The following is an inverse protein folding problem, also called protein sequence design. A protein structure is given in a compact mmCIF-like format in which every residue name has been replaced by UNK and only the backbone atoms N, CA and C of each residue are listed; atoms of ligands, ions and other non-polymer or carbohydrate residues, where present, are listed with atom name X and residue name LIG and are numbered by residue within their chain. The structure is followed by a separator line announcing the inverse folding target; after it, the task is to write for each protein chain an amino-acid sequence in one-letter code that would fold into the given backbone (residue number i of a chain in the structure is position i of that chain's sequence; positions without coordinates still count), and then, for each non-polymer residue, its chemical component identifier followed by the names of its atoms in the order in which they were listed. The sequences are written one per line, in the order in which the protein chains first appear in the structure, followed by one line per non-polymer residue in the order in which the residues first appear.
data_IF_296788034662
#
_entry.id   IF_296788034662
#
_cell.length_a   1.000
_cell.length_b   1.000
_cell.length_c   1.000
_cell.angle_alpha   90.00
_cell.angle_beta   90.00
_cell.angle_gamma   90.00
#
_symmetry.space_group_name_H-M   'P 1'
#
loop_
_entity.id
_entity.type
_entity.pdbx_description
1 polymer ?
#
# COMPACT_ATOMS: atom_id res chain seq x y z
N UNK A 1 5.78 27.73 21.96
CA UNK A 1 5.15 26.84 22.48
C UNK A 1 5.95 25.26 22.44
N UNK A 2 5.72 24.88 23.65
CA UNK A 2 6.76 23.40 23.35
C UNK A 2 6.15 22.66 22.27
N UNK A 3 7.70 21.98 21.43
CA UNK A 3 7.07 20.98 20.26
C UNK A 3 6.24 20.74 20.75
N UNK A 4 5.46 19.27 19.79
CA UNK A 4 4.51 18.27 19.76
C UNK A 4 5.11 17.21 19.60
N UNK A 5 5.48 16.16 20.60
CA UNK A 5 6.27 14.92 20.66
C UNK A 5 5.63 13.64 19.38
N UNK A 6 5.75 13.56 18.41
CA UNK A 6 5.21 12.64 17.53
C UNK A 6 6.54 11.56 17.13
N UNK A 7 6.06 9.62 17.27
CA UNK A 7 6.62 9.00 16.97
C UNK A 7 6.23 8.01 15.68
N UNK A 8 7.11 8.04 14.86
CA UNK A 8 7.09 7.11 13.61
C UNK A 8 7.60 6.21 13.44
N UNK A 9 6.87 5.20 13.47
CA UNK A 9 7.13 3.45 13.57
C UNK A 9 7.92 2.79 12.27
N UNK A 10 8.65 1.91 12.38
CA UNK A 10 8.95 1.65 10.67
C UNK A 10 9.20 2.57 9.83
N UNK A 11 9.64 3.47 9.61
CA UNK A 11 9.99 4.43 9.16
C UNK A 11 10.94 4.02 8.05
N UNK A 12 10.10 4.40 6.67
CA UNK A 12 11.10 4.38 5.68
C UNK A 12 11.48 6.01 5.55
N UNK A 13 12.55 5.60 4.24
CA UNK A 13 13.87 7.08 3.90
C UNK A 13 12.44 8.46 3.40
N UNK A 14 11.35 8.02 2.63
CA UNK A 14 10.51 8.95 2.85
C UNK A 14 9.46 9.60 3.65
N UNK A 15 9.72 8.69 4.59
CA UNK A 15 8.50 8.94 5.75
C UNK A 15 9.83 10.52 6.43
N UNK A 16 11.16 10.37 6.56
CA UNK A 16 12.02 11.16 6.85
C UNK A 16 11.74 12.52 6.47
N UNK A 17 11.85 11.89 4.65
CA UNK A 17 11.99 13.36 4.16
C UNK A 17 10.59 14.22 3.90
N UNK A 18 9.26 13.28 4.33
CA UNK A 18 7.84 13.49 4.23
C UNK A 18 7.99 14.47 5.49
N UNK A 19 8.05 14.09 6.46
CA UNK A 19 7.91 14.60 8.31
C UNK A 19 8.61 15.93 8.49
N UNK A 20 9.86 16.04 7.65
CA UNK A 20 11.18 17.09 7.20
C UNK A 20 10.37 18.49 6.59
N UNK A 21 9.24 17.92 5.78
CA UNK A 21 9.10 19.00 4.30
C UNK A 21 7.37 19.64 4.85
N UNK A 22 6.83 18.89 5.93
CA UNK A 22 5.45 19.29 6.38
C UNK A 22 5.56 21.25 6.41
N UNK A 23 4.86 21.23 6.74
CA UNK A 23 4.68 23.09 6.83
C UNK A 23 4.32 22.99 8.29
N UNK A 24 5.40 24.49 9.10
CA UNK A 24 5.70 24.85 10.11
C UNK A 24 6.39 23.50 11.24
N UNK A 25 7.64 22.42 10.91
CA UNK A 25 8.47 21.48 11.25
C UNK A 25 8.42 21.16 12.11
N UNK A 26 8.94 22.77 12.92
CA UNK A 26 9.23 23.18 14.15
C UNK A 26 8.13 23.15 15.85
N UNK A 27 7.03 23.28 14.64
CA UNK A 27 6.04 22.42 15.65
C UNK A 27 5.61 20.96 16.14
N UNK A 28 7.40 20.55 15.54
CA UNK A 28 6.56 18.91 16.31
C UNK A 28 8.00 18.43 16.09
N UNK A 29 8.34 17.80 17.11
CA UNK A 29 9.46 16.87 17.20
C UNK A 29 9.22 15.62 17.47
N UNK A 30 10.06 15.00 16.27
CA UNK A 30 10.24 13.64 15.48
C UNK A 30 10.70 12.45 15.86
N UNK A 31 10.06 11.90 16.77
CA UNK A 31 10.87 10.49 17.03
C UNK A 31 11.01 9.54 16.38
N UNK A 32 11.93 8.97 15.71
CA UNK A 32 11.66 8.07 14.32
C UNK A 32 12.59 6.30 14.98
N UNK A 33 11.16 5.53 14.98
CA UNK A 33 11.84 4.21 15.69
C UNK A 33 11.88 2.94 14.49
N UNK A 34 13.44 3.02 14.21
CA UNK A 34 13.63 2.03 12.79
C UNK A 34 13.19 0.69 13.47
N UNK A 35 13.13 -0.10 11.91
CA UNK A 35 13.00 -1.55 11.97
C UNK A 35 13.70 -2.49 11.01
N UNK A 36 13.85 -3.42 10.94
CA UNK A 36 15.15 -4.20 9.89
C UNK A 36 14.06 -4.62 8.96
N UNK A 37 13.68 -3.21 8.38
CA UNK A 37 13.06 -3.76 7.00
C UNK A 37 13.63 -3.95 5.40
N UNK A 38 12.98 -5.40 4.73
CA UNK A 38 13.11 -5.40 3.62
C UNK A 38 12.06 -4.95 2.86
N UNK A 39 11.98 -5.38 1.20
CA UNK A 39 11.14 -4.56 0.34
C UNK A 39 9.92 -5.16 0.73
N UNK A 40 9.77 -6.72 0.98
CA UNK A 40 8.25 -7.46 0.98
C UNK A 40 7.84 -7.43 2.47
N UNK A 41 9.07 -6.82 3.04
CA UNK A 41 8.21 -6.54 4.47
C UNK A 41 9.04 -6.83 5.72
N UNK A 42 9.26 -7.51 7.18
CA UNK A 42 10.49 -7.61 8.25
C UNK A 42 11.25 -8.39 7.28
N UNK A 43 12.33 -8.48 8.49
CA UNK A 43 13.18 -9.82 8.09
C UNK A 43 12.80 -10.82 8.58
N UNK A 44 13.01 -12.23 8.18
CA UNK A 44 12.75 -13.48 8.93
C UNK A 44 12.75 -13.70 10.61
N UNK A 45 13.65 -12.89 10.95
CA UNK A 45 13.73 -12.58 12.83
C UNK A 45 13.91 -11.91 13.35
N UNK A 46 12.33 -11.01 12.98
CA UNK A 46 12.14 -10.03 13.49
C UNK A 46 11.29 -10.39 14.85
N UNK A 47 11.02 -9.75 15.69
CA UNK A 47 10.27 -9.93 16.65
C UNK A 47 9.39 -8.65 17.17
N UNK A 48 7.85 -8.82 16.37
CA UNK A 48 7.48 -7.77 16.75
C UNK A 48 6.43 -7.38 17.48
N UNK A 49 6.39 -7.88 18.79
CA UNK A 49 6.24 -7.96 20.23
C UNK A 49 7.22 -7.28 20.43
N UNK A 50 8.21 -7.49 21.08
CA UNK A 50 9.53 -6.81 21.33
C UNK A 50 9.44 -5.50 21.15
N UNK A 51 9.19 -5.44 19.53
CA UNK A 51 9.13 -4.05 18.86
C UNK A 51 7.94 -3.37 19.20
N UNK A 52 7.08 -3.78 19.81
CA UNK A 52 5.90 -3.21 20.37
C UNK A 52 6.25 -2.17 21.68
N UNK A 53 7.01 -3.50 22.18
CA UNK A 53 7.45 -2.97 23.85
C UNK A 53 8.33 -1.49 24.20
N UNK A 54 9.15 -1.97 22.81
CA UNK A 54 9.94 -0.58 22.91
C UNK A 54 9.15 0.31 22.21
N UNK A 55 8.32 0.25 21.55
CA UNK A 55 7.05 1.68 20.93
C UNK A 55 6.55 2.21 22.44
N UNK A 56 5.96 1.07 23.18
CA UNK A 56 5.46 1.70 24.50
C UNK A 56 6.17 2.81 25.37
N UNK A 57 8.01 1.97 25.67
CA UNK A 57 8.70 2.51 26.29
C UNK A 57 9.11 4.29 25.82
N UNK A 58 9.22 4.31 24.26
CA UNK A 58 8.73 5.40 23.42
C UNK A 58 7.93 6.30 23.98
N UNK A 59 6.62 6.22 23.94
CA UNK A 59 5.47 6.84 24.39
C UNK A 59 5.66 7.16 25.94
N UNK A 60 6.02 6.87 26.93
CA UNK A 60 5.66 6.83 28.31
C UNK A 60 7.14 7.81 28.08
N UNK A 61 8.68 7.55 27.83
CA UNK A 61 9.84 8.28 27.97
C UNK A 61 10.01 9.37 27.74
N UNK A 62 9.00 9.94 26.28
CA UNK A 62 8.90 10.93 25.50
C UNK A 62 7.59 11.55 25.82
N UNK A 63 6.68 11.18 26.11
CA UNK A 63 5.17 12.04 26.20
C UNK A 63 4.91 11.65 25.37
N UNK A 64 4.76 11.08 23.94
CA UNK A 64 4.53 10.98 22.92
C UNK A 64 2.70 11.45 22.31
N UNK A 65 2.42 12.28 21.78
CA UNK A 65 1.10 12.40 21.89
C UNK A 65 0.43 12.03 20.36
N UNK A 66 1.37 11.73 19.67
CA UNK A 66 0.38 11.35 17.97
C UNK A 66 1.71 10.06 17.80
N UNK A 67 1.33 9.01 16.89
CA UNK A 67 2.24 7.67 16.75
C UNK A 67 1.50 7.82 15.02
N UNK A 68 2.39 7.70 13.84
CA UNK A 68 2.83 7.94 12.63
C UNK A 68 3.01 6.69 11.98
N UNK A 69 2.15 5.61 11.43
CA UNK A 69 2.12 4.22 10.77
C UNK A 69 1.74 4.63 9.17
N UNK A 70 3.26 4.31 8.63
CA UNK A 70 2.73 4.76 6.75
C UNK A 70 2.74 3.17 6.04
N UNK A 71 2.63 1.80 6.77
CA UNK A 71 2.50 0.63 6.25
C UNK A 71 1.57 -0.20 6.88
N UNK A 72 1.38 -1.37 6.31
CA UNK A 72 -0.25 -1.90 7.09
C UNK A 72 0.76 -2.83 7.96
N UNK A 73 1.56 -3.11 8.43
CA UNK A 73 1.68 -4.32 9.64
C UNK A 73 2.22 -2.99 10.67
N UNK A 74 2.87 -1.91 10.66
CA UNK A 74 2.98 -0.97 11.69
C UNK A 74 1.52 0.06 11.92
N UNK A 75 0.38 0.04 11.35
CA UNK A 75 -0.72 0.02 11.09
C UNK A 75 -1.24 -0.45 11.98
N UNK A 76 -1.10 -1.84 12.30
CA UNK A 76 -1.66 -2.71 13.68
C UNK A 76 -1.13 -2.34 14.80
N UNK A 77 0.33 -1.58 14.22
CA UNK A 77 1.04 -1.57 16.22
C UNK A 77 0.38 -0.47 16.54
N UNK A 78 0.32 0.58 15.64
CA UNK A 78 -0.75 2.18 15.63
C UNK A 78 -1.93 1.63 16.42
N UNK A 79 -2.81 0.85 15.97
CA UNK A 79 -4.01 0.21 16.29
C UNK A 79 -3.52 0.08 17.81
N UNK A 80 -2.70 -0.50 18.13
CA UNK A 80 -3.05 -1.62 19.50
C UNK A 80 -2.23 0.22 20.71
N UNK A 81 -1.03 0.59 19.90
CA UNK A 81 -1.11 1.47 21.08
C UNK A 81 -2.28 2.60 21.30
N UNK A 82 -2.76 2.87 20.44
CA UNK A 82 -4.06 4.14 20.32
C UNK A 82 -5.27 3.08 21.51
N UNK A 83 -5.40 2.09 21.53
CA UNK A 83 -5.80 1.49 22.04
C UNK A 83 -5.34 1.40 23.64
N UNK A 84 -4.19 1.03 23.89
CA UNK A 84 -3.93 1.06 25.56
C UNK A 84 -3.33 2.81 26.23
N UNK A 85 -3.24 3.12 24.91
CA UNK A 85 -2.70 5.03 25.54
C UNK A 85 -3.87 5.93 25.35
N UNK A 86 -4.70 6.15 26.42
CA UNK A 86 -5.60 7.16 26.41
C UNK A 86 -5.75 8.53 25.92
N UNK A 87 -4.55 8.88 25.59
CA UNK A 87 -4.06 10.53 24.86
C UNK A 87 -3.64 10.24 23.51
N UNK A 88 -3.58 8.71 22.96
CA UNK A 88 -3.33 8.41 21.29
C UNK A 88 -4.73 8.32 20.34
N UNK A 89 -4.55 8.52 19.30
CA UNK A 89 -5.81 8.30 18.67
C UNK A 89 -5.68 7.23 17.46
N UNK A 90 -6.42 6.10 16.84
CA UNK A 90 -6.25 6.00 16.39
C UNK A 90 -7.53 4.55 15.83
N UNK A 91 -7.13 3.48 14.82
CA UNK A 91 -8.26 2.51 14.40
C UNK A 91 -8.29 1.99 15.66
N UNK A 92 -8.90 0.83 15.61
CA UNK A 92 -9.14 -0.18 16.25
C UNK A 92 -7.67 -1.76 15.71
N UNK A 93 -7.32 -2.64 16.78
CA UNK A 93 -6.42 -3.68 15.93
C UNK A 93 -7.77 -4.22 14.73
N UNK A 94 -8.43 -4.72 15.03
CA UNK A 94 -9.44 -5.29 14.73
C UNK A 94 -10.22 -4.88 13.01
N UNK A 95 -9.96 -3.46 13.19
CA UNK A 95 -10.63 -2.62 11.68
C UNK A 95 -9.11 -2.78 10.82
N UNK A 96 -8.27 -2.60 11.62
CA UNK A 96 -6.90 -2.77 10.72
C UNK A 96 -6.68 -3.71 10.03
N UNK A 97 -7.00 -4.91 11.08
CA UNK A 97 -6.57 -6.33 10.74
C UNK A 97 -7.21 -6.29 9.10
N UNK A 98 -8.79 -6.27 9.22
CA UNK A 98 -9.86 -6.54 8.51
C UNK A 98 -9.29 -5.89 6.56
N UNK A 99 -8.37 -4.67 6.83
CA UNK A 99 -7.56 -3.86 6.21
C UNK A 99 -6.50 -4.47 5.44
N UNK A 100 -5.81 -5.25 6.38
CA UNK A 100 -4.56 -5.88 5.82
C UNK A 100 -4.87 -7.30 5.52
N UNK A 101 -6.30 -8.28 5.91
CA UNK A 101 -6.09 -9.55 5.61
C UNK A 101 -6.92 -9.49 4.30
N UNK A 102 -6.60 -9.88 3.60
CA UNK A 102 -7.70 -9.78 2.03
C UNK A 102 -8.52 -10.85 2.44
N UNK A 103 -8.72 -11.96 3.03
CA UNK A 103 -10.28 -12.76 2.90
C UNK A 103 -10.86 -12.60 3.35
N UNK A 104 -10.67 -11.81 4.86
CA UNK A 104 -11.47 -10.88 5.75
C UNK A 104 -11.68 -9.58 4.86
N UNK A 105 -11.07 -9.10 4.49
CA UNK A 105 -11.39 -7.80 3.51
C UNK A 105 -12.44 -8.49 2.50
N UNK A 106 -12.28 -9.17 1.98
CA UNK A 106 -13.42 -9.69 1.26
C UNK A 106 -14.91 -10.33 1.99
N UNK A 107 -14.69 -10.47 2.90
CA UNK A 107 -16.00 -10.75 3.71
C UNK A 107 -16.61 -9.12 4.10
N UNK A 108 -16.17 -8.35 4.37
CA UNK A 108 -16.37 -6.88 4.92
C UNK A 108 -16.99 -6.27 3.51
N UNK A 109 -16.06 -6.76 1.87
CA UNK A 109 -16.58 -5.93 1.03
C UNK A 109 -17.92 -6.70 0.28
N UNK A 110 -19.08 -5.64 0.27
CA UNK A 110 -20.21 -5.75 -0.45
C UNK A 110 -20.86 -4.37 -0.44
N UNK A 111 -21.01 -3.87 -1.95
CA UNK A 111 -21.52 -4.40 -3.21
C UNK A 111 -20.54 -4.69 -4.14
N UNK A 112 -19.12 -4.92 -4.08
CA UNK A 112 -18.80 -4.91 -5.17
C UNK A 112 -17.74 -6.19 -5.14
N UNK A 113 -17.81 -7.18 -5.16
CA UNK A 113 -17.03 -8.91 -4.58
C UNK A 113 -16.26 -8.90 -5.81
N UNK A 114 -15.87 -9.87 -5.39
CA UNK A 114 -14.84 -10.39 -6.44
C UNK A 114 -15.00 -11.87 -6.21
N UNK A 115 -15.55 -12.86 -7.13
CA UNK A 115 -15.07 -14.16 -6.72
C UNK A 115 -14.08 -14.63 -5.90
N UNK A 116 -13.98 -15.26 -5.19
CA UNK A 116 -13.07 -15.81 -4.40
C UNK A 116 -13.27 -17.17 -3.86
N UNK A 117 -12.16 -17.66 -3.61
CA UNK A 117 -11.89 -18.87 -2.74
C UNK A 117 -10.89 -18.83 -1.62
N UNK A 118 -11.00 -19.47 -0.19
CA UNK A 118 -9.33 -19.02 0.61
C UNK A 118 -9.33 -21.05 0.74
N UNK A 119 -7.68 -21.19 0.57
CA UNK A 119 -7.29 -22.40 0.85
C UNK A 119 -6.24 -22.30 1.88
N UNK A 120 -6.17 -23.00 3.16
CA UNK A 120 -5.47 -23.08 4.10
C UNK A 120 -4.48 -24.40 3.75
N UNK A 121 -3.22 -24.02 4.07
CA UNK A 121 -2.48 -25.38 4.39
C UNK A 121 -2.26 -26.05 5.07
N UNK A 122 -2.73 -27.19 5.01
CA UNK A 122 -3.12 -28.67 5.78
C UNK A 122 -2.22 -29.54 5.10
N UNK A 123 -1.63 -29.43 5.93
CA UNK A 123 -0.13 -31.31 5.55
C UNK A 123 -1.01 -32.72 5.50
N UNK A 124 -2.46 -32.46 5.70
CA UNK A 124 -3.13 -34.02 5.26
C UNK A 124 -3.37 -33.85 4.28
N UNK A 125 -3.67 -33.10 3.49
CA UNK A 125 -4.87 -32.82 2.69
C UNK A 125 -4.19 -32.87 1.13
N UNK A 126 -4.56 -33.31 -0.24
CA UNK A 126 -3.57 -33.28 -1.07
C UNK A 126 -3.85 -31.99 -1.90
N UNK A 127 -3.27 -31.01 -1.89
CA UNK A 127 -3.76 -29.88 -3.06
C UNK A 127 -4.20 -29.97 -4.42
N UNK A 128 -4.00 -31.32 -5.01
CA UNK A 128 -5.31 -31.25 -6.37
C UNK A 128 -6.32 -31.51 -5.71
N UNK A 129 -7.11 -31.79 -4.61
CA UNK A 129 -8.06 -32.37 -4.21
C UNK A 129 -8.99 -30.63 -3.72
N UNK A 130 -7.78 -30.01 -3.21
CA UNK A 130 -8.26 -28.58 -3.27
C UNK A 130 -8.87 -27.92 -4.29
N UNK A 131 -8.36 -27.94 -5.42
CA UNK A 131 -8.44 -27.48 -6.85
C UNK A 131 -9.76 -27.61 -7.29
N UNK A 132 -10.16 -28.62 -7.03
CA UNK A 132 -11.38 -29.86 -7.56
C UNK A 132 -12.49 -29.01 -7.24
N UNK A 133 -12.01 -28.57 -5.67
CA UNK A 133 -13.66 -27.77 -4.81
C UNK A 133 -14.05 -26.32 -5.07
N UNK A 134 -12.51 -25.24 -5.61
CA UNK A 134 -12.92 -24.38 -6.67
C UNK A 134 -13.82 -24.06 -7.22
N UNK A 135 -14.95 -23.76 -7.66
CA UNK A 135 -15.92 -23.45 -8.64
C UNK A 135 -16.01 -22.39 -9.48
N UNK A 136 -14.62 -21.11 -8.99
CA UNK A 136 -14.06 -20.18 -9.78
C UNK A 136 -13.75 -20.47 -11.31
N UNK A 137 -13.99 -19.96 -12.35
CA UNK A 137 -13.44 -20.37 -14.22
C UNK A 137 -11.92 -19.47 -13.78
N UNK A 138 -10.82 -20.39 -14.52
CA UNK A 138 -10.07 -19.85 -15.12
C UNK A 138 -10.23 -18.70 -16.26
N UNK A 139 -8.96 -17.94 -15.70
CA UNK A 139 -7.79 -17.61 -14.99
C UNK A 139 -7.89 -17.27 -13.56
N UNK A 140 -7.04 -17.45 -12.91
CA UNK A 140 -7.07 -17.01 -11.68
C UNK A 140 -6.52 -15.66 -10.96
N UNK A 141 -6.28 -15.20 -10.04
CA UNK A 141 -5.65 -14.29 -9.18
C UNK A 141 -4.97 -15.37 -7.65
N UNK A 142 -4.27 -15.97 -7.89
CA UNK A 142 -3.74 -16.48 -6.71
C UNK A 142 -2.48 -15.66 -5.88
N UNK A 143 -2.98 -15.12 -4.57
CA UNK A 143 -1.97 -14.67 -3.84
C UNK A 143 -1.59 -15.16 -2.29
N UNK A 144 -1.53 -14.78 -1.32
CA UNK A 144 -1.36 -14.49 -0.18
C UNK A 144 -2.07 -13.81 0.90
N UNK A 145 -2.74 -14.24 2.08
CA UNK A 145 -4.03 -13.29 2.69
C UNK A 145 -3.04 -11.83 2.87
N UNK A 146 -1.67 -12.32 3.58
CA UNK A 146 -1.27 -10.57 4.60
C UNK A 146 -0.05 -10.67 3.89
N UNK A 147 0.03 -10.65 2.65
CA UNK A 147 1.35 -10.10 1.44
C UNK A 147 1.18 -8.42 1.35
N UNK A 148 1.72 -7.48 1.07
CA UNK A 148 2.06 -6.46 0.33
C UNK A 148 2.79 -6.30 -0.70
N UNK A 149 2.71 -4.84 -1.48
CA UNK A 149 3.19 -5.10 -2.74
C UNK A 149 3.36 -5.81 -4.01
N UNK A 150 1.91 -6.72 -4.12
CA UNK A 150 1.98 -7.04 -5.43
C UNK A 150 2.90 -8.17 -5.42
N UNK A 151 4.21 -8.72 -4.50
CA UNK A 151 5.23 -9.28 -4.20
C UNK A 151 5.06 -10.57 -4.44
N UNK A 152 4.00 -11.03 -4.29
CA UNK A 152 3.13 -12.79 -4.29
C UNK A 152 2.27 -12.35 -4.82
N UNK A 153 2.16 -12.17 -6.11
CA UNK A 153 0.16 -12.05 -7.04
C UNK A 153 0.66 -13.01 -8.10
N UNK A 154 0.36 -13.93 -8.49
CA UNK A 154 0.33 -15.18 -9.56
C UNK A 154 -1.12 -15.12 -11.04
N UNK A 155 -0.87 -14.28 -11.76
CA UNK A 155 -1.93 -14.66 -12.55
C UNK A 155 -1.95 -16.54 -12.96
N UNK A 156 -2.81 -17.51 -13.19
CA UNK A 156 -2.89 -18.45 -13.28
C UNK A 156 -3.97 -19.57 -14.40
N UNK A 157 -3.61 -19.86 -15.55
CA UNK A 157 -4.42 -19.92 -16.49
C UNK A 157 -5.03 -21.86 -16.37
N UNK A 158 -4.50 -22.36 -15.23
CA UNK A 158 -4.74 -23.61 -15.37
C UNK A 158 -4.85 -24.24 -13.91
N UNK A 159 -5.21 -25.66 -13.61
CA UNK A 159 -4.32 -26.26 -12.01
C UNK A 159 -2.87 -27.24 -12.18
N UNK A 160 -2.38 -26.57 -13.27
CA UNK A 160 -1.16 -26.98 -13.01
C UNK A 160 -0.12 -26.12 -12.60
N UNK A 161 -0.51 -24.37 -13.17
CA UNK A 161 -0.48 -23.03 -12.97
C UNK A 161 0.00 -22.69 -11.40
N UNK A 162 -1.65 -23.23 -11.08
CA UNK A 162 -2.13 -23.30 -9.98
C UNK A 162 -1.25 -23.67 -8.73
N UNK A 163 -0.79 -25.31 -9.10
CA UNK A 163 -0.47 -26.09 -7.89
C UNK A 163 1.40 -25.54 -8.25
N UNK A 164 2.24 -24.98 -9.19
CA UNK A 164 3.22 -24.49 -9.56
C UNK A 164 3.04 -23.38 -8.46
N UNK A 165 2.37 -22.54 -8.53
CA UNK A 165 1.98 -20.86 -7.89
C UNK A 165 1.90 -21.41 -6.57
N UNK A 166 1.05 -22.07 -5.81
CA UNK A 166 1.33 -22.78 -4.76
C UNK A 166 2.12 -23.18 -3.98
N UNK A 167 3.57 -24.11 -4.59
CA UNK A 167 4.11 -24.47 -4.30
C UNK A 167 5.34 -23.29 -3.95
N UNK A 168 5.56 -22.59 -4.76
CA UNK A 168 6.37 -21.09 -4.52
C UNK A 168 6.19 -20.35 -3.18
N UNK A 169 4.79 -20.31 -2.81
CA UNK A 169 3.92 -19.90 -1.68
C UNK A 169 4.50 -20.69 -0.21
N UNK A 170 4.72 -21.50 -0.50
CA UNK A 170 4.93 -22.58 0.72
C UNK A 170 5.75 -21.99 1.90
N UNK A 171 7.15 -21.67 1.29
CA UNK A 171 8.24 -21.26 1.94
C UNK A 171 8.04 -19.55 2.47
N UNK A 172 7.10 -18.70 1.41
CA UNK A 172 6.60 -17.57 1.51
C UNK A 172 6.42 -17.48 2.48
N UNK A 173 5.33 -18.17 2.69
CA UNK A 173 4.44 -18.50 4.20
C UNK A 173 4.34 -18.35 5.27
N UNK A 174 5.21 -19.26 5.65
CA UNK A 174 5.61 -19.86 6.48
C UNK A 174 6.80 -17.99 7.34
N UNK A 175 7.86 -18.00 6.43
CA UNK A 175 8.28 -16.39 6.66
C UNK A 175 7.79 -15.19 7.19
N UNK A 176 6.53 -15.11 6.90
CA UNK A 176 5.84 -13.59 7.04
C UNK A 176 5.15 -14.59 7.93
N UNK A 177 4.44 -15.54 8.73
CA UNK A 177 3.58 -15.68 9.64
C UNK A 177 4.80 -15.65 11.55
N UNK A 178 5.79 -15.71 11.18
CA UNK A 178 6.50 -16.28 11.93
C UNK A 178 6.80 -14.99 13.20
N UNK A 179 6.37 -13.46 12.17
CA UNK A 179 6.65 -12.53 13.21
C UNK A 179 5.55 -11.72 13.20
N UNK A 180 4.24 -12.48 12.65
CA UNK A 180 2.96 -11.69 12.45
C UNK A 180 1.83 -12.65 13.33
N UNK A 181 1.69 -13.65 13.31
CA UNK A 181 0.73 -14.74 14.16
C UNK A 181 1.12 -14.62 15.59
N UNK A 182 2.45 -14.27 16.57
CA UNK A 182 1.93 -14.04 17.62
C UNK A 182 1.49 -12.90 18.02
N UNK A 183 1.38 -11.79 17.13
CA UNK A 183 0.27 -10.43 17.35
C UNK A 183 -0.83 -10.84 17.10
N UNK A 184 -1.44 -11.29 16.09
CA UNK A 184 -2.50 -11.73 15.52
C UNK A 184 -3.16 -12.33 16.67
N UNK A 185 -2.88 -13.89 17.21
CA UNK A 185 -3.02 -14.48 17.97
C UNK A 185 -3.59 -13.79 19.43
N UNK A 186 -2.38 -12.88 19.62
CA UNK A 186 -2.86 -11.97 21.21
C UNK A 186 -4.03 -11.05 20.99
N UNK A 187 -4.33 -10.45 19.92
CA UNK A 187 -5.12 -8.84 20.28
C UNK A 187 -6.45 -9.27 19.45
N UNK A 188 -6.72 -10.93 18.26
CA UNK A 188 -7.76 -10.86 17.75
C UNK A 188 -8.36 -12.13 18.54
N UNK A 189 -9.63 -11.63 18.07
CA UNK A 189 -10.35 -13.11 18.60
C UNK A 189 -10.41 -14.71 17.60
N UNK A 190 -9.58 -15.84 17.89
CA UNK A 190 -9.57 -16.59 16.96
C UNK A 190 -10.44 -17.32 16.49
N UNK A 191 -11.32 -17.30 17.45
CA UNK A 191 -13.05 -17.76 16.92
C UNK A 191 -13.65 -17.17 16.00
N UNK A 192 -13.78 -15.29 15.82
CA UNK A 192 -14.25 -14.65 14.89
C UNK A 192 -13.07 -14.71 13.83
N UNK A 193 -12.11 -15.13 14.02
CA UNK A 193 -10.75 -14.87 12.47
C UNK A 193 -10.03 -16.36 12.31
N UNK A 194 -10.66 -17.47 12.59
CA UNK A 194 -10.30 -19.10 12.77
C UNK A 194 -8.45 -18.57 12.08
N UNK A 195 -8.72 -18.06 10.53
CA UNK A 195 -7.66 -18.53 9.82
C UNK A 195 -6.59 -17.18 10.57
N UNK A 196 -6.44 -15.94 11.22
CA UNK A 196 -5.20 -15.36 11.61
C UNK A 196 -3.99 -16.49 11.93
N UNK A 197 -4.49 -17.82 12.58
CA UNK A 197 -3.20 -18.49 12.47
C UNK A 197 -1.86 -19.14 11.22
N UNK A 198 -3.14 -18.90 10.37
CA UNK A 198 -2.63 -19.47 8.73
C UNK A 198 -2.23 -17.99 7.70
N UNK A 199 -1.38 -18.06 7.41
CA UNK A 199 -1.66 -17.54 5.97
C UNK A 199 -2.38 -18.01 4.61
N UNK A 200 -3.36 -18.23 4.46
CA UNK A 200 -3.83 -18.88 4.13
C UNK A 200 -3.82 -18.23 2.72
N UNK A 201 -4.32 -19.42 1.29
CA UNK A 201 -3.89 -18.95 0.20
C UNK A 201 -5.29 -18.49 -0.56
N UNK A 202 -5.37 -17.33 -0.93
CA UNK A 202 -6.85 -16.57 -1.46
C UNK A 202 -6.56 -16.77 -3.25
N UNK A 203 -7.27 -17.33 -3.32
CA UNK A 203 -7.99 -17.57 -5.13
C UNK A 203 -8.93 -16.59 -5.73
N UNK A 204 -8.83 -15.44 -6.19
CA UNK A 204 -9.95 -14.96 -6.91
C UNK A 204 -10.03 -14.65 -8.54
N UNK A 205 -11.12 -14.75 -9.06
CA UNK A 205 -11.45 -14.73 -10.53
C UNK A 205 -10.23 -13.17 -10.97
N UNK A 206 -10.02 -13.43 -12.29
CA UNK A 206 -9.02 -13.23 -13.12
C UNK A 206 -9.99 -11.58 -13.18
N UNK A 207 -9.51 -10.67 -13.13
CA UNK A 207 -11.04 -8.96 -13.54
C UNK A 207 -9.50 -8.48 -14.66
N UNK A 208 -10.39 -8.73 -15.67
CA UNK A 208 -9.62 -7.91 -16.94
C UNK A 208 -10.80 -6.31 -16.95
N UNK A 209 -10.55 -5.71 -15.96
CA UNK A 209 -11.03 -4.12 -16.40
C UNK A 209 -9.98 -3.43 -17.42
N UNK A 210 -10.00 -2.50 -17.83
CA UNK A 210 -8.85 -1.26 -18.72
C UNK A 210 -8.41 -0.85 -17.78
N UNK A 211 -9.09 -0.17 -16.61
CA UNK A 211 -9.01 1.03 -15.58
C UNK A 211 -9.10 0.52 -14.01
N UNK A 212 -7.60 1.02 -14.09
CA UNK A 212 -7.34 1.11 -12.16
C UNK A 212 -7.28 1.89 -11.49
N UNK A 213 -7.68 2.13 -10.39
CA UNK A 213 -7.98 4.01 -9.67
C UNK A 213 -7.62 3.41 -8.02
N UNK A 214 -7.72 4.69 -7.31
CA UNK A 214 -7.22 4.64 -5.69
C UNK A 214 -8.60 5.53 -5.78
N UNK A 215 -9.00 5.63 -4.40
CA UNK A 215 -9.56 6.37 -3.78
C UNK A 215 -9.00 6.78 -2.16
N UNK A 216 -8.46 7.59 -1.87
CA UNK A 216 -7.67 8.20 -0.95
C UNK A 216 -8.72 9.08 -0.44
N UNK A 217 -8.93 8.83 1.25
CA UNK A 217 -9.38 9.93 2.26
C UNK A 217 -8.65 9.37 3.68
N UNK A 218 -9.61 9.85 4.73
CA UNK A 218 -9.11 9.11 5.92
C UNK A 218 -10.95 9.27 6.75
N UNK A 219 -10.42 8.30 8.06
CA UNK A 219 -11.64 8.64 8.88
C UNK A 219 -11.26 10.07 10.00
N UNK A 220 -11.96 10.40 10.70
CA UNK A 220 -11.73 11.42 11.64
C UNK A 220 -12.51 11.64 12.25
N UNK A 221 -12.84 11.16 13.76
CA UNK A 221 -14.09 11.26 14.66
C UNK A 221 -15.54 11.11 13.90
N UNK A 222 -15.43 9.82 13.45
CA UNK A 222 -16.46 9.00 12.68
C UNK A 222 -16.71 10.07 11.65
N UNK A 223 -15.93 10.95 11.03
CA UNK A 223 -16.65 11.29 9.38
C UNK A 223 -15.45 10.90 8.52
N UNK A 224 -16.11 10.82 7.56
CA UNK A 224 -15.28 10.31 5.94
C UNK A 224 -14.77 11.62 5.41
N UNK A 225 -13.29 11.62 5.62
CA UNK A 225 -12.64 12.64 4.25
C UNK A 225 -12.28 12.13 3.04
N UNK A 226 -13.07 12.69 1.59
CA UNK A 226 -12.29 11.87 0.68
C UNK A 226 -11.30 12.90 0.07
N UNK A 227 -10.04 12.52 -0.18
CA UNK A 227 -8.95 13.79 -0.71
C UNK A 227 -8.75 13.24 -1.90
N UNK A 228 -9.41 12.45 -2.81
CA UNK A 228 -9.23 12.24 -4.21
C UNK A 228 -9.19 10.96 -4.92
N UNK A 229 -9.05 10.60 -6.17
CA UNK A 229 -9.51 9.39 -6.84
C UNK A 229 -7.79 9.79 -7.69
N UNK A 230 -7.09 9.16 -8.01
CA UNK A 230 -5.42 8.68 -8.56
C UNK A 230 -5.83 7.39 -9.65
N UNK A 231 -5.17 7.64 -10.92
CA UNK A 231 -5.33 6.12 -11.58
C UNK A 231 -4.29 5.80 -11.60
N UNK A 232 -4.25 4.46 -11.83
CA UNK A 232 -3.07 3.54 -12.21
C UNK A 232 -3.15 2.78 -13.61
N UNK A 233 -1.71 3.43 -14.11
CA UNK A 233 -1.75 2.98 -15.22
C UNK A 233 -0.48 1.78 -15.64
N UNK A 234 -0.81 1.25 -16.16
CA UNK A 234 0.59 -0.29 -16.49
C UNK A 234 0.59 -0.15 -18.18
N UNK A 235 2.27 -0.72 -18.67
CA UNK A 235 2.38 -0.77 -19.45
C UNK A 235 1.65 -1.53 -20.39
N UNK A 236 0.99 -0.85 -21.83
CA UNK A 236 0.62 -1.73 -22.81
C UNK A 236 1.27 -2.85 -23.62
N UNK A 237 2.88 -2.76 -23.39
CA UNK A 237 3.57 -4.04 -23.97
C UNK A 237 3.90 -5.27 -22.95
N UNK A 238 3.43 -4.52 -21.61
CA UNK A 238 3.49 -5.70 -20.54
C UNK A 238 2.47 -5.28 -19.45
N UNK A 239 1.19 -5.44 -19.79
CA UNK A 239 0.20 -5.28 -18.75
C UNK A 239 0.19 -5.35 -17.51
N UNK A 240 1.07 -6.40 -16.63
CA UNK A 240 1.47 -7.07 -15.38
C UNK A 240 2.47 -5.54 -14.89
N UNK A 241 3.06 -5.15 -15.78
CA UNK A 241 4.24 -4.39 -15.05
C UNK A 241 3.04 -2.51 -14.77
N UNK A 242 3.48 -2.22 -13.86
CA UNK A 242 2.80 -0.99 -13.23
C UNK A 242 4.10 -0.10 -13.98
N UNK A 243 3.01 1.12 -14.69
CA UNK A 243 3.77 2.26 -14.76
C UNK A 243 4.16 3.44 -14.05
N UNK A 244 2.89 4.29 -13.61
CA UNK A 244 2.85 5.26 -13.20
C UNK A 244 1.52 5.45 -12.55
N UNK A 245 1.14 6.17 -11.17
CA UNK A 245 -0.21 6.69 -10.68
C UNK A 245 -0.09 8.67 -11.30
N UNK A 246 -1.56 8.64 -11.85
CA UNK A 246 -1.55 10.08 -11.96
C UNK A 246 -2.97 10.75 -11.29
N UNK A 247 -2.95 11.89 -10.83
CA UNK A 247 -3.64 12.47 -10.21
C UNK A 247 -4.29 14.07 -10.12
N UNK A 248 -5.00 14.42 -10.62
CA UNK A 248 -6.51 13.47 -10.06
C UNK A 248 -6.83 12.70 -11.08
N UNK A 249 -7.83 11.87 -11.09
CA UNK A 249 -8.58 10.87 -12.34
C UNK A 249 -9.24 11.55 -13.10
N UNK A 250 -8.81 10.85 -14.57
CA UNK A 250 -9.46 10.90 -15.66
C UNK A 250 -10.54 10.52 -15.62
N UNK A 251 -11.33 9.65 -15.08
CA UNK A 251 -12.29 8.95 -14.99
C UNK A 251 -13.41 9.80 -15.29
N UNK A 252 -14.60 9.66 -16.10
CA UNK A 252 -15.91 10.25 -16.17
C UNK A 252 -16.51 10.52 -14.68
N UNK A 253 -16.79 11.90 -14.64
CA UNK A 253 -17.60 12.00 -13.12
C UNK A 253 -18.40 11.27 -12.85
N UNK A 254 -19.23 10.98 -13.68
CA UNK A 254 -20.39 9.33 -13.26
C UNK A 254 -20.08 8.13 -12.70
N UNK A 255 -18.40 7.66 -13.25
CA UNK A 255 -17.70 6.94 -12.23
C UNK A 255 -16.78 7.39 -11.12
N UNK A 256 -16.49 8.19 -11.30
CA UNK A 256 -16.14 8.84 -9.96
C UNK A 256 -17.02 9.06 -8.98
N UNK A 257 -18.03 9.23 -9.39
CA UNK A 257 -19.30 9.41 -7.94
C UNK A 257 -19.53 8.14 -7.50
N UNK A 258 -19.77 7.12 -8.51
CA UNK A 258 -19.67 6.08 -8.53
C UNK A 258 -18.72 5.28 -6.82
N UNK A 259 -17.43 5.55 -7.33
CA UNK A 259 -16.39 5.32 -6.97
C UNK A 259 -16.49 5.77 -5.17
N UNK A 260 -16.83 7.18 -5.42
CA UNK A 260 -16.89 7.68 -4.13
C UNK A 260 -17.78 7.57 -3.27
N UNK A 261 -19.07 6.93 -3.96
CA UNK A 261 -20.24 5.85 -3.14
C UNK A 261 -19.70 4.87 -2.47
N UNK A 262 -18.59 3.77 -3.23
CA UNK A 262 -18.48 2.45 -2.55
C UNK A 262 -17.45 2.67 -1.80
N UNK A 263 -16.50 3.29 -2.10
CA UNK A 263 -15.67 3.93 -1.32
C UNK A 263 -16.33 4.64 0.38
N UNK A 264 -17.29 5.36 0.22
CA UNK A 264 -18.13 5.78 1.84
C UNK A 264 -18.67 4.00 2.21
N UNK A 265 -19.13 3.69 1.30
CA UNK A 265 -20.44 2.67 2.19
C UNK A 265 -19.35 1.39 2.51
N UNK A 266 -18.19 1.21 2.14
CA UNK A 266 -16.52 0.56 2.89
C UNK A 266 -16.15 0.91 4.63
N UNK A 267 -16.05 2.22 3.57
CA UNK A 267 -15.62 2.80 5.24
C UNK A 267 -16.68 2.96 6.14
N UNK A 268 -17.99 2.93 6.07
CA UNK A 268 -19.43 2.91 7.23
C UNK A 268 -18.85 1.51 7.87
N UNK A 269 -18.96 0.13 6.96
CA UNK A 269 -18.66 -0.85 7.65
C UNK A 269 -17.28 -0.58 8.44
N UNK A 270 -16.48 -0.53 7.93
CA UNK A 270 -14.95 -0.29 9.00
C UNK A 270 -15.55 0.50 10.17
N UNK A 271 -15.67 1.38 10.04
CA UNK A 271 -16.36 2.41 11.22
C UNK A 271 -17.05 1.26 11.84
N UNK A 272 -17.70 0.45 11.55
CA UNK A 272 -18.40 -0.43 12.98
C UNK A 272 -17.74 -1.53 13.82
N UNK A 273 -16.94 -1.62 12.93
CA UNK A 273 -15.11 -2.44 13.69
C UNK A 273 -14.24 -1.47 14.33
N UNK A 274 -14.61 -0.16 14.12
CA UNK A 274 -13.51 0.67 15.00
C UNK A 274 -12.57 1.64 14.47
N UNK A 275 -12.72 1.28 12.68
CA UNK A 275 -11.71 2.42 12.20
C UNK A 275 -11.81 3.59 11.98
N UNK A 276 -11.23 4.56 13.25
CA UNK A 276 -10.99 5.53 12.73
C UNK A 276 -9.91 6.60 12.84
N UNK A 277 -9.72 7.76 12.93
CA UNK A 277 -8.50 8.39 13.46
C UNK A 277 -7.20 7.75 12.58
N UNK A 278 -7.68 7.91 10.93
CA UNK A 278 -6.88 6.93 10.10
C UNK A 278 -6.99 7.22 8.65
N UNK A 279 -5.92 7.10 8.23
CA UNK A 279 -6.29 7.17 6.47
C UNK A 279 -6.49 6.26 5.90
N UNK A 280 -6.95 5.69 5.02
CA UNK A 280 -7.31 4.27 3.91
C UNK A 280 -7.39 5.02 2.67
N UNK A 281 -7.13 3.72 1.79
CA UNK A 281 -6.78 3.74 0.60
C UNK A 281 -7.69 2.90 0.04
N UNK A 282 -8.37 2.80 -1.30
CA UNK A 282 -9.08 1.72 -1.55
C UNK A 282 -8.94 1.46 -2.93
N UNK A 283 -8.40 0.46 -3.78
CA UNK A 283 -8.10 0.03 -4.71
C UNK A 283 -9.17 -0.66 -5.46
N UNK A 284 -9.47 0.12 -6.67
CA UNK A 284 -10.79 -0.67 -8.33
C UNK A 284 -10.45 -0.96 -8.96
N UNK A 285 -10.53 -1.65 -9.37
CA UNK A 285 -11.31 -2.30 -11.45
C UNK A 285 -12.42 -1.16 -11.12
N UNK A 286 -12.07 -0.86 -13.00
CA UNK A 286 -13.17 -0.27 -13.26
C UNK A 286 -13.48 -0.87 -15.07
N UNK A 287 -14.44 -1.07 -15.36
CA UNK A 287 -14.86 -1.71 -16.47
C UNK A 287 -15.42 -0.61 -17.69
N UNK A 288 -15.08 -1.00 -18.88
CA UNK A 288 -15.56 0.20 -19.62
C UNK A 288 -16.99 0.84 -19.81
N UNK A 289 -17.74 -0.18 -19.29
CA UNK A 289 -19.31 -0.27 -18.89
C UNK A 289 -19.63 0.87 -17.26
N UNK A 290 -18.35 1.38 -16.66
CA UNK A 290 -18.42 1.64 -15.43
C UNK A 290 -19.26 0.78 -14.59
N UNK A 291 -18.76 -0.57 -14.52
CA UNK A 291 -19.03 -1.69 -13.39
C UNK A 291 -17.82 -1.39 -12.80
N UNK A 292 -17.41 -1.46 -10.99
CA UNK A 292 -16.40 -1.24 -10.22
C UNK A 292 -16.34 -2.42 -9.33
N UNK A 293 -15.55 -2.77 -9.46
CA UNK A 293 -14.88 -3.87 -7.95
C UNK A 293 -14.10 -3.69 -7.22
N UNK A 294 -13.68 -4.02 -5.57
CA UNK A 294 -12.40 -3.60 -5.17
C UNK A 294 -11.61 -4.21 -5.31
N UNK A 295 -10.22 -3.82 -5.14
CA UNK A 295 -8.87 -4.60 -5.34
C UNK A 295 -8.32 -4.99 -4.18
N UNK A 296 -8.18 -3.79 -3.51
CA UNK A 296 -7.95 -4.02 -1.75
C UNK A 296 -8.03 -3.13 -1.13
N UNK A 297 -7.65 -2.63 -0.03
CA UNK A 297 -8.13 -1.56 1.21
C UNK A 297 -6.81 -1.64 1.93
N UNK A 298 -6.35 -0.43 1.84
CA UNK A 298 -4.93 -0.49 2.61
C UNK A 298 -5.59 0.60 3.93
N UNK A 299 -5.25 -0.12 5.14
CA UNK A 299 -5.98 0.81 5.99
C UNK A 299 -4.72 2.04 6.90
N UNK A 300 -4.06 2.58 5.67
CA UNK A 300 -2.84 3.72 5.94
C UNK A 300 -2.71 4.81 4.36
N UNK A 301 -2.28 5.42 4.99
CA UNK A 301 -2.02 6.48 4.20
C UNK A 301 -0.85 5.83 3.12
N UNK A 302 -0.55 6.20 1.93
CA UNK A 302 0.33 5.73 0.69
C UNK A 302 1.27 6.94 0.75
N UNK A 303 2.50 6.80 1.72
CA UNK A 303 3.92 7.60 1.54
C UNK A 303 3.97 8.93 0.46
N UNK A 304 4.39 7.62 -0.72
CA UNK A 304 4.79 8.35 -1.83
C UNK A 304 3.51 9.25 -2.79
N UNK A 305 2.26 9.54 -2.41
CA UNK A 305 1.29 10.18 -3.20
C UNK A 305 1.37 11.73 -1.88
N UNK A 306 2.40 11.46 -0.79
CA UNK A 306 2.21 12.84 -0.37
C UNK A 306 2.62 13.88 -1.44
N UNK A 307 3.76 13.48 -1.62
CA UNK A 307 4.55 14.79 -2.61
C UNK A 307 3.39 15.13 -3.60
N UNK A 308 2.83 14.53 -4.40
CA UNK A 308 1.30 14.74 -5.08
C UNK A 308 0.31 15.47 -4.83
N UNK A 309 -0.33 15.22 -3.40
CA UNK A 309 -1.26 15.67 -2.72
C UNK A 309 -0.40 17.43 -2.19
N UNK A 310 0.49 17.42 -2.05
CA UNK A 310 0.78 18.67 -1.34
C UNK A 310 1.36 19.98 -2.82
N UNK A 311 1.15 19.30 -4.03
CA UNK A 311 1.53 20.33 -5.23
C UNK A 311 -0.18 20.13 -5.56
N UNK A 312 -0.88 19.17 -6.04
CA UNK A 312 -2.20 19.23 -6.83
C UNK A 312 -3.16 20.14 -5.73
N UNK A 313 -3.23 20.21 -4.64
CA UNK A 313 -4.59 20.06 -3.73
C UNK A 313 -4.14 21.29 -2.62
N UNK A 314 -4.77 22.25 -2.69
CA UNK A 314 -4.74 23.09 -1.45
C UNK A 314 -5.02 22.54 -0.45
N UNK A 315 -4.04 23.24 0.68
CA UNK A 315 -4.41 22.19 2.22
C UNK A 315 -4.32 20.33 1.58
N UNK A 316 -3.31 20.38 0.92
CA UNK A 316 -3.45 18.85 0.90
C UNK A 316 -2.01 17.86 1.17
N UNK A 317 -1.46 18.48 2.60
CA UNK A 317 -0.33 17.80 3.49
C UNK A 317 -1.08 16.33 3.95
N UNK A 318 -0.38 14.76 3.45
CA UNK A 318 -1.01 14.16 4.42
C UNK A 318 -0.43 14.28 5.34
N UNK A 319 1.06 13.83 5.57
CA UNK A 319 1.25 14.15 7.29
C UNK A 319 1.05 15.32 8.35
N UNK A 320 0.70 16.33 8.06
CA UNK A 320 -0.24 17.32 8.61
C UNK A 320 -1.38 16.64 9.33
N UNK A 321 -2.39 16.26 7.93
CA UNK A 321 -3.50 15.73 8.47
C UNK A 321 -3.22 14.22 9.28
N UNK A 322 -2.40 13.57 9.04
CA UNK A 322 -2.21 12.39 9.88
C UNK A 322 -1.71 12.72 11.35
N UNK A 323 -0.84 13.67 11.57
CA UNK A 323 -0.67 14.30 12.85
C UNK A 323 -2.08 15.09 13.39
N UNK A 324 -2.82 15.70 12.73
CA UNK A 324 -4.30 16.32 13.13
C UNK A 324 -5.56 15.53 13.64
N UNK A 325 -5.61 14.36 12.81
CA UNK A 325 -6.62 13.53 13.53
C UNK A 325 -5.58 12.40 14.29
N UNK A 326 -4.32 11.93 14.36
CA UNK A 326 -4.00 11.42 15.61
C UNK A 326 -3.92 12.24 16.34
N UNK A 327 -4.26 13.47 16.57
CA UNK A 327 -4.19 14.48 18.10
C UNK A 327 -6.21 15.06 18.03
N UNK A 328 -6.66 13.75 17.07
CA UNK A 328 -8.17 13.98 17.15
C UNK A 328 -8.76 15.19 16.95
N UNK A 329 -7.96 16.14 16.10
CA UNK A 329 -8.11 17.01 15.22
C UNK A 329 -9.15 16.54 13.80
N UNK A 330 -10.18 17.32 13.55
CA UNK A 330 -10.83 16.93 12.36
C UNK A 330 -9.68 17.75 11.11
N UNK A 331 -9.31 17.33 9.81
CA UNK A 331 -8.41 17.86 9.12
C UNK A 331 -9.02 18.80 7.87
N UNK A 332 -8.77 19.98 7.83
CA UNK A 332 -9.80 20.60 6.43
C UNK A 332 -9.75 19.40 5.19
N UNK A 333 -10.62 19.21 4.51
CA UNK A 333 -11.01 18.96 3.18
C UNK A 333 -10.31 19.96 2.60
N UNK A 334 -9.46 18.97 1.57
CA UNK A 334 -9.02 19.59 0.29
C UNK A 334 -9.09 19.82 -0.76
N UNK A 335 -8.84 20.50 -1.46
CA UNK A 335 -9.57 21.11 -2.82
C UNK A 335 -8.58 20.86 -4.21
N UNK A 336 -8.52 20.59 -5.14
CA UNK A 336 -7.82 21.02 -6.39
C UNK A 336 -7.92 22.08 -6.67
N UNK A 337 -5.72 22.51 -6.69
CA UNK A 337 -5.73 23.19 -6.93
C UNK A 337 -5.62 23.85 -8.89
N UNK A 338 -5.87 22.92 -9.69
CA UNK A 338 -6.08 23.17 -10.76
C UNK A 338 -4.74 22.32 -11.54
N UNK A 339 -3.26 21.86 -10.84
CA UNK A 339 -2.99 21.30 -11.47
C UNK A 339 -3.07 19.63 -11.32
N UNK A 340 -2.12 18.74 -12.31
CA UNK A 340 -2.05 17.42 -12.42
C UNK A 340 -1.06 17.11 -12.37
N UNK A 341 -0.83 15.82 -11.91
CA UNK A 341 1.05 15.39 -11.13
C UNK A 341 0.73 13.73 -11.31
N UNK A 342 1.62 13.23 -11.43
CA UNK A 342 2.10 11.47 -11.55
C UNK A 342 3.00 11.64 -10.93
N UNK A 343 2.98 10.31 -10.40
CA UNK A 343 4.58 9.20 -9.83
C UNK A 343 4.92 8.12 -11.04
N UNK A 344 5.95 8.49 -11.44
CA UNK A 344 6.49 7.89 -12.88
C UNK A 344 7.37 6.75 -11.96
N UNK A 345 7.22 5.58 -12.56
CA UNK A 345 8.58 4.24 -12.32
C UNK A 345 9.71 4.17 -13.55
N UNK A 346 11.05 4.13 -13.37
CA UNK A 346 11.83 3.81 -13.99
C UNK A 346 12.19 2.26 -13.58
N UNK A 347 11.52 1.26 -14.40
CA UNK A 347 11.25 -0.13 -14.18
C UNK A 347 12.60 -0.38 -15.39
N UNK A 348 13.06 -1.47 -14.98
CA UNK A 348 13.68 -2.51 -15.72
C UNK A 348 13.69 -4.17 -15.94
N UNK A 349 13.40 -4.34 -16.70
CA UNK A 349 13.69 -6.13 -16.71
C UNK A 349 15.09 -6.42 -17.34
N UNK A 350 16.06 -5.76 -16.73
CA UNK A 350 17.81 -6.26 -17.03
C UNK A 350 17.99 -6.60 -15.30
N UNK A 351 18.78 -7.77 -15.76
CA UNK A 351 19.48 -8.72 -14.55
C UNK A 351 20.52 -8.31 -14.37
N UNK A 352 21.36 -7.16 -13.30
CA UNK A 352 23.00 -6.60 -13.78
C UNK A 352 23.15 -6.22 -11.99
N UNK A 353 24.00 -5.48 -12.07
CA UNK A 353 24.79 -4.60 -11.01
C UNK A 353 23.71 -2.95 -11.05
N UNK A 354 22.91 -2.67 -10.07
CA UNK A 354 22.47 -1.36 -10.40
C UNK A 354 22.93 -0.08 -11.25
N UNK A 355 23.97 -0.49 -10.86
CA UNK A 355 25.24 1.17 -12.05
C UNK A 355 24.89 1.01 -13.05
N UNK A 356 25.16 -0.61 -13.53
CA UNK A 356 24.96 -0.43 -15.39
C UNK A 356 23.74 -0.54 -15.46
N UNK A 357 22.73 -0.07 -14.88
CA UNK A 357 20.86 -0.34 -15.23
C UNK A 357 20.57 1.22 -14.96
N UNK A 358 21.06 1.31 -13.98
CA UNK A 358 20.88 3.22 -13.53
C UNK A 358 22.10 4.15 -14.21
N UNK A 359 21.69 5.52 -14.51
CA UNK A 359 22.44 6.36 -14.91
C UNK A 359 22.48 6.99 -12.95
N UNK A 360 23.27 7.14 -12.59
CA UNK A 360 22.87 7.44 -11.16
C UNK A 360 23.97 8.88 -10.95
N UNK A 361 24.59 9.34 -12.02
CA UNK A 361 25.17 10.91 -11.95
C UNK A 361 23.59 12.01 -12.64
N UNK A 362 23.04 11.02 -13.67
CA UNK A 362 21.80 11.84 -14.08
C UNK A 362 21.05 11.63 -12.92
N UNK A 363 20.75 10.67 -11.97
CA UNK A 363 19.66 10.25 -11.47
C UNK A 363 19.65 11.58 -10.25
N UNK A 364 20.70 11.31 -9.49
CA UNK A 364 21.07 12.31 -8.24
C UNK A 364 21.05 14.22 -8.65
N UNK A 365 21.39 14.42 -10.04
CA UNK A 365 20.69 15.72 -10.50
C UNK A 365 19.14 16.03 -10.41
N UNK A 366 18.35 15.41 -10.66
CA UNK A 366 16.79 15.32 -10.49
C UNK A 366 16.05 15.73 -8.94
N UNK A 367 15.89 16.55 -8.94
CA UNK A 367 15.63 16.74 -7.49
C UNK A 367 14.35 16.13 -7.09
N UNK A 368 13.11 15.91 -7.84
CA UNK A 368 12.17 14.52 -7.39
C UNK A 368 12.08 13.71 -7.80
N UNK A 369 13.53 13.03 -7.77
CA UNK A 369 13.42 11.55 -8.03
C UNK A 369 14.36 10.63 -6.64
N UNK A 370 13.54 9.92 -6.49
CA UNK A 370 13.64 8.76 -5.19
C UNK A 370 14.50 7.81 -6.14
N UNK A 371 15.66 7.70 -5.86
CA UNK A 371 16.61 6.18 -5.95
C UNK A 371 16.44 5.52 -5.48
N UNK A 372 15.63 3.89 -5.69
CA UNK A 372 15.38 2.73 -4.90
C UNK A 372 16.41 1.72 -4.70
N UNK A 373 17.86 1.62 -5.18
CA UNK A 373 18.93 1.28 -5.42
C UNK A 373 19.96 1.84 -4.90
N UNK A 374 21.03 0.64 -4.40
CA UNK A 374 22.48 1.70 -4.30
C UNK A 374 23.02 1.06 -5.27
N UNK A 375 23.93 1.67 -5.90
CA UNK A 375 25.52 1.49 -6.79
C UNK A 375 25.46 -0.09 -7.15
N UNK A 376 25.95 -0.63 -5.70
CA UNK A 376 26.88 -1.73 -5.80
C UNK A 376 25.49 -3.20 -6.63
N UNK A 377 24.21 -2.64 -5.89
CA UNK A 377 23.15 -3.52 -5.33
C UNK A 377 22.90 -4.55 -6.72
N UNK A 378 23.00 -6.02 -6.26
CA UNK A 378 22.83 -6.78 -7.68
C UNK A 378 21.22 -7.47 -7.70
N UNK A 379 20.88 -6.67 -9.22
CA UNK A 379 19.42 -7.21 -9.26
C UNK A 379 19.39 -8.69 -9.78
N UNK A 380 18.85 -9.47 -9.27
CA UNK A 380 18.95 -10.95 -9.59
C UNK A 380 17.21 -11.42 -9.73
N UNK A 381 16.54 -11.08 -8.95
CA UNK A 381 15.20 -11.36 -9.29
C UNK A 381 14.26 -10.65 -9.85
N UNK A 382 13.44 -10.58 -11.26
CA UNK A 382 12.59 -9.72 -11.69
C UNK A 382 11.57 -10.49 -11.59
N UNK A 383 10.16 -10.16 -11.53
CA UNK A 383 8.57 -10.40 -11.35
C UNK A 383 8.24 -9.96 -12.51
N UNK A 384 6.94 -10.50 -13.31
CA UNK A 384 6.12 -10.12 -14.38
C UNK A 384 5.58 -8.41 -14.18
N UNK A 385 6.36 -7.40 -13.15
CA UNK A 385 5.89 -6.32 -12.89
C UNK A 385 7.57 -5.62 -13.13
N UNK A 386 8.41 -6.55 -13.64
CA UNK A 386 9.57 -5.43 -13.45
C UNK A 386 10.49 -5.41 -11.95
N UNK A 387 11.20 -4.60 -12.10
CA UNK A 387 12.06 -3.67 -10.86
C UNK A 387 12.46 -2.87 -11.17
N UNK A 388 11.62 -1.69 -10.54
CA UNK A 388 11.69 -0.33 -10.27
C UNK A 388 13.28 0.07 -9.26
N UNK A 389 14.16 0.65 -10.56
CA UNK A 389 15.29 1.52 -10.18
C UNK A 389 14.78 2.96 -8.85
N UNK A 390 13.94 3.44 -9.69
CA UNK A 390 13.66 4.66 -9.21
C UNK A 390 12.42 5.22 -9.13
N UNK A 391 11.96 6.33 -8.80
CA UNK A 391 10.71 7.10 -8.64
C UNK A 391 11.28 8.47 -9.08
N UNK A 392 10.08 9.22 -10.07
CA UNK A 392 10.36 10.71 -10.23
C UNK A 392 8.76 11.11 -9.78
N UNK A 393 8.46 11.83 -8.99
CA UNK A 393 7.15 13.04 -8.77
C UNK A 393 7.01 14.13 -9.74
N UNK A 394 6.30 13.84 -10.44
CA UNK A 394 6.42 15.43 -11.81
C UNK A 394 4.80 15.98 -11.69
N UNK A 395 4.67 17.48 -11.63
CA UNK A 395 3.34 18.00 -11.49
C UNK A 395 3.18 19.52 -13.05
N UNK A 396 2.40 19.31 -13.19
CA UNK A 396 2.57 20.54 -14.57
C UNK A 396 0.63 20.77 -15.09
N UNK A 397 0.98 21.47 -15.76
CA UNK A 397 -0.55 21.78 -16.41
C UNK A 397 -1.73 20.61 -16.98
N UNK A 398 -0.97 19.76 -17.23
CA UNK A 398 -1.47 18.76 -18.14
C UNK A 398 -0.65 17.07 -17.71
N UNK A 399 -1.72 15.95 -18.25
CA UNK A 399 -0.91 14.87 -18.29
C UNK A 399 -0.16 15.18 -19.48
N UNK A 400 -0.72 15.54 -20.30
CA UNK A 400 0.28 14.92 -21.91
C UNK A 400 1.76 15.77 -21.45
N UNK A 401 1.77 16.53 -20.45
CA UNK A 401 3.25 17.40 -20.32
C UNK A 401 4.10 16.30 -19.45
N UNK A 402 3.59 16.08 -18.20
CA UNK A 402 3.97 14.77 -17.56
C UNK A 402 4.27 14.19 -17.99
N UNK A 403 3.47 13.22 -18.75
CA UNK A 403 3.85 11.86 -19.60
C UNK A 403 5.13 12.29 -20.57
N UNK A 404 5.43 12.93 -21.67
CA UNK A 404 6.42 13.76 -21.80
C UNK A 404 7.76 13.77 -21.15
N UNK A 405 7.38 14.61 -20.35
CA UNK A 405 9.02 14.47 -19.11
C UNK A 405 9.12 13.37 -18.50
N UNK A 406 8.30 12.56 -18.03
CA UNK A 406 8.63 11.14 -17.51
C UNK A 406 9.10 9.76 -18.39
N UNK A 407 8.71 9.94 -19.68
CA UNK A 407 8.98 9.47 -21.29
C UNK A 407 10.87 10.09 -21.42
N UNK A 408 10.84 10.81 -21.10
CA UNK A 408 12.16 11.60 -21.39
C UNK A 408 12.90 11.03 -20.60
N UNK A 409 12.75 11.28 -18.51
CA UNK A 409 13.36 10.89 -18.07
C UNK A 409 14.17 9.44 -17.83
N UNK A 410 13.05 8.52 -18.41
CA UNK A 410 12.92 6.90 -18.47
C UNK A 410 14.32 6.92 -19.64
N UNK A 411 14.15 7.57 -20.59
CA UNK A 411 15.00 7.34 -21.38
C UNK A 411 17.02 7.85 -21.09
N UNK A 412 16.61 8.91 -20.37
CA UNK A 412 17.95 9.19 -20.23
C UNK A 412 18.38 8.66 -18.96
N UNK A 413 17.91 7.56 -17.99
CA UNK A 413 18.01 7.23 -16.91
C UNK A 413 18.62 5.97 -17.00
N UNK A 414 17.85 5.19 -18.02
CA UNK A 414 18.34 3.99 -18.07
C UNK A 414 19.31 3.31 -19.16
N UNK A 415 20.73 2.97 -18.48
CA UNK A 415 21.48 2.64 -19.12
C UNK A 415 21.81 1.72 -20.26
N UNK A 416 20.31 0.16 -19.98
CA UNK A 416 19.96 -0.87 -20.64
C UNK A 416 18.77 -0.73 -20.98
N UNK A 417 18.38 0.28 -22.25
CA UNK A 417 16.99 0.91 -22.39
C UNK A 417 15.83 -0.37 -22.72
N UNK A 418 16.57 -1.44 -23.77
CA UNK A 418 16.21 -2.53 -24.31
C UNK A 418 15.40 -3.37 -23.50
N UNK A 419 16.06 -3.47 -22.08
CA UNK A 419 15.41 -3.67 -20.63
C UNK A 419 14.14 -3.21 -20.31
N UNK A 420 13.87 -2.40 -20.80
CA UNK A 420 12.57 -1.55 -20.34
C UNK A 420 11.37 -2.09 -20.83
N UNK A 421 10.11 -1.43 -20.01
CA UNK A 421 9.13 -1.95 -20.61
C UNK A 421 8.03 -1.13 -21.62
N UNK A 422 8.74 0.08 -22.12
CA UNK A 422 8.09 0.82 -22.88
C UNK A 422 8.87 0.45 -24.18
N UNK A 423 9.89 -0.33 -24.77
CA UNK A 423 10.15 -1.05 -26.03
C UNK A 423 9.34 -2.28 -26.30
#
# INVERSE_FOLDING_TARGET
MKPIPILVICPRQIDYFNCQTIPDPETYEFHFLDAPLELSGFSRNFDLMAYLEECRQYIRQYDIKVVLATRDVPSLLQAQLSQEFKNLQGASVESAFLCLHKYYTHKLIDPTPIDYAVWKLDTDRALSEYLEEIKIPFPWMVKPCTTACSSSIVKVNNSKEALDAISIYQDIIVDNLSYLSPFLQTYLDSKQYPLIDSNPILVEEYINFPYKCCVDGCVSNGKIVIWGISDSHYFMSKPECFADFTFPSTLPESIQAKLNRAYKEILQRLIEYGFDNQFVDVEFFVSHKGEIKVMEINGRMIPISASLYRQCLNQGDPYTALIQIGMGCQPKTPTLNGLVGGIFYITTFGKDIAENLLDFEIAKSIHNLEIRVTPEEKITEIGASGFPLATVNLVGNSYEEINQQANSLRRQLLKQPEFSPWN
#
